data_IF_807570922836
#
_entry.id   IF_807570922836
#
_cell.length_a   1.000
_cell.length_b   1.000
_cell.length_c   1.000
_cell.angle_alpha   90.00
_cell.angle_beta   90.00
_cell.angle_gamma   90.00
#
_symmetry.space_group_name_H-M   'P 1'
#
loop_
_entity.id
_entity.type
_entity.pdbx_description
1 polymer ?
#
# COMPACT_ATOMS: atom_id res chain seq x y z
N UNK A 1 44.61 -22.13 3.12
CA UNK A 1 44.31 -21.80 4.44
C UNK A 1 43.35 -20.40 4.27
N UNK A 2 42.19 -20.51 3.84
CA UNK A 2 41.29 -19.57 3.84
C UNK A 2 41.28 -18.75 4.99
N UNK A 3 41.80 -17.42 4.66
CA UNK A 3 42.14 -15.74 5.78
C UNK A 3 40.91 -15.41 6.10
N UNK A 4 40.12 -16.04 6.90
CA UNK A 4 39.32 -15.24 7.63
C UNK A 4 39.28 -14.42 7.95
N UNK A 5 39.11 -13.02 7.53
CA UNK A 5 39.40 -11.37 8.17
C UNK A 5 38.40 -11.10 9.34
N UNK A 6 39.02 -11.23 9.99
CA UNK A 6 37.98 -11.50 11.74
C UNK A 6 38.20 -9.99 11.84
N UNK A 7 36.82 -9.41 11.45
CA UNK A 7 35.88 -8.07 11.33
C UNK A 7 36.29 -7.93 12.98
N UNK A 8 37.36 -7.00 13.33
CA UNK A 8 36.91 -6.47 15.12
C UNK A 8 36.08 -6.08 14.91
N UNK A 9 34.86 -5.17 15.38
CA UNK A 9 33.90 -4.92 15.29
C UNK A 9 33.61 -3.80 16.46
N UNK A 10 35.23 -3.51 17.53
CA UNK A 10 34.89 -2.95 18.31
C UNK A 10 36.06 -1.33 17.80
N UNK A 11 36.88 -1.70 16.69
CA UNK A 11 37.82 -0.71 15.85
C UNK A 11 36.84 -0.37 14.62
N UNK A 12 35.80 -0.45 14.74
CA UNK A 12 34.99 0.00 13.42
C UNK A 12 34.32 0.85 13.91
N UNK A 13 34.44 2.77 13.62
CA UNK A 13 33.41 3.62 14.06
C UNK A 13 32.02 3.63 13.91
N UNK A 14 32.06 3.03 12.41
CA UNK A 14 30.41 2.98 12.02
C UNK A 14 29.79 1.53 12.27
N UNK A 15 30.24 0.39 13.75
CA UNK A 15 29.82 -0.39 13.78
C UNK A 15 28.52 -0.29 15.15
N UNK A 16 27.44 -0.45 14.83
CA UNK A 16 26.57 -0.48 16.10
C UNK A 16 25.88 -1.63 16.58
N UNK A 17 25.39 -2.27 17.91
CA UNK A 17 25.12 -3.40 18.48
C UNK A 17 23.72 -3.12 18.37
N UNK A 18 23.20 -4.55 17.24
CA UNK A 18 21.88 -5.05 17.26
C UNK A 18 21.64 -5.93 17.43
N UNK A 19 22.34 -6.84 18.28
CA UNK A 19 21.83 -8.43 19.00
C UNK A 19 23.20 -8.56 19.43
N UNK A 20 22.44 -10.20 20.17
CA UNK A 20 24.24 -10.98 20.46
C UNK A 20 24.04 -12.25 19.74
N UNK A 21 24.67 -13.09 19.52
CA UNK A 21 24.87 -14.18 18.98
C UNK A 21 25.81 -15.25 20.04
N UNK A 22 26.01 -16.60 19.93
CA UNK A 22 26.85 -17.28 20.85
C UNK A 22 28.43 -17.36 21.29
N UNK A 23 28.42 -15.70 20.16
CA UNK A 23 29.90 -15.66 20.69
C UNK A 23 30.53 -14.12 20.85
N UNK A 24 29.23 -13.27 20.85
CA UNK A 24 29.48 -11.46 21.26
C UNK A 24 28.18 -11.40 21.15
N UNK A 25 28.48 -9.71 20.80
CA UNK A 25 27.56 -8.95 20.72
C UNK A 25 27.85 -9.23 18.55
N UNK A 26 25.97 -8.99 17.79
CA UNK A 26 26.15 -8.88 17.00
C UNK A 26 26.00 -7.46 16.56
N UNK A 27 26.96 -7.10 15.59
CA UNK A 27 27.55 -6.00 15.33
C UNK A 27 26.82 -5.86 13.56
N UNK A 28 26.62 -4.42 13.34
CA UNK A 28 25.73 -3.98 11.95
C UNK A 28 27.04 -3.09 11.68
N UNK A 29 27.60 -3.53 10.55
CA UNK A 29 28.40 -2.01 10.30
C UNK A 29 27.86 -1.13 9.16
N UNK A 30 27.02 0.22 9.94
CA UNK A 30 26.29 0.79 8.28
C UNK A 30 27.26 1.40 6.90
N UNK A 31 28.46 1.31 6.97
CA UNK A 31 29.55 1.35 5.92
C UNK A 31 28.93 0.77 4.42
N UNK A 32 29.03 -0.42 5.44
CA UNK A 32 28.63 -1.63 4.68
C UNK A 32 27.67 -2.04 3.93
N UNK A 33 26.38 -1.54 5.04
CA UNK A 33 25.27 -1.63 5.06
C UNK A 33 24.54 -0.54 4.02
N UNK A 34 25.33 0.49 3.68
CA UNK A 34 24.93 1.64 2.58
C UNK A 34 25.08 0.77 1.04
N UNK A 35 26.72 0.21 1.18
CA UNK A 35 26.78 -0.47 0.05
C UNK A 35 25.84 -1.60 -0.15
N UNK A 36 25.80 -2.41 0.81
CA UNK A 36 25.24 -4.05 0.49
C UNK A 36 23.30 -4.24 0.77
N UNK A 37 23.10 -2.99 1.08
CA UNK A 37 21.45 -3.07 1.99
C UNK A 37 21.15 -4.02 2.76
N UNK A 38 19.73 -4.26 3.14
CA UNK A 38 19.40 -5.30 4.25
C UNK A 38 18.32 -5.56 3.76
N UNK A 39 17.74 -6.72 4.26
CA UNK A 39 16.17 -7.68 4.20
C UNK A 39 16.29 -8.11 5.00
N UNK A 40 15.03 -7.48 6.19
CA UNK A 40 14.69 -8.15 7.35
C UNK A 40 13.30 -9.09 6.67
N UNK A 41 13.40 -10.12 7.39
CA UNK A 41 12.38 -11.13 6.98
C UNK A 41 11.85 -12.40 7.87
N UNK A 42 10.65 -12.06 8.03
CA UNK A 42 9.83 -13.20 9.20
C UNK A 42 8.54 -13.21 9.21
N UNK A 43 8.03 -14.14 9.37
CA UNK A 43 6.54 -13.91 9.88
C UNK A 43 5.74 -12.99 10.82
N UNK A 44 4.55 -12.84 10.70
CA UNK A 44 4.09 -12.12 11.79
C UNK A 44 4.29 -12.38 13.32
N UNK A 45 4.61 -11.53 14.09
CA UNK A 45 5.24 -11.94 15.35
C UNK A 45 6.95 -12.19 15.86
N UNK A 46 7.55 -12.74 14.33
CA UNK A 46 8.92 -13.24 13.94
C UNK A 46 9.90 -11.95 14.86
N UNK A 47 9.14 -10.58 15.88
CA UNK A 47 10.01 -9.48 15.27
C UNK A 47 11.01 -8.78 14.75
N UNK A 48 9.62 -8.66 13.65
CA UNK A 48 10.55 -7.94 12.41
C UNK A 48 10.51 -6.50 12.74
N UNK A 49 9.63 -6.13 12.86
CA UNK A 49 9.25 -4.30 13.36
C UNK A 49 10.52 -4.00 14.51
N UNK A 50 10.06 -4.90 15.39
CA UNK A 50 11.14 -4.77 16.65
C UNK A 50 12.92 -4.54 16.56
N UNK A 51 13.04 -5.40 15.53
CA UNK A 51 14.83 -5.58 14.85
C UNK A 51 14.63 -4.01 14.16
N UNK A 52 13.93 -3.74 13.07
CA UNK A 52 13.63 -2.62 12.15
C UNK A 52 13.83 -1.50 12.98
N UNK A 53 12.86 -1.06 14.06
CA UNK A 53 13.00 0.05 15.33
C UNK A 53 14.23 -0.41 16.31
N UNK A 54 14.96 -0.90 16.36
CA UNK A 54 16.37 -1.32 16.55
C UNK A 54 17.74 -0.76 16.04
N UNK A 55 17.20 -1.41 14.42
CA UNK A 55 18.06 -0.84 13.64
C UNK A 55 18.18 1.22 13.70
N UNK A 56 17.33 1.43 13.48
CA UNK A 56 17.25 2.70 13.42
C UNK A 56 17.50 3.75 14.69
N UNK A 57 17.10 3.39 15.85
CA UNK A 57 17.35 3.29 17.13
C UNK A 57 18.37 3.83 17.18
N UNK A 58 19.72 2.55 16.73
CA UNK A 58 21.11 2.58 16.48
C UNK A 58 21.80 3.19 15.65
N UNK A 59 21.18 3.82 14.76
CA UNK A 59 21.70 4.17 13.37
C UNK A 59 21.12 5.84 12.99
N UNK A 60 20.04 6.43 13.70
CA UNK A 60 19.51 8.35 13.64
C UNK A 60 20.82 8.96 14.09
N UNK A 61 21.78 8.86 14.48
CA UNK A 61 22.70 9.59 14.98
C UNK A 61 24.31 9.46 14.14
N UNK A 62 23.89 8.61 13.27
CA UNK A 62 25.45 8.14 12.14
C UNK A 62 24.31 8.81 10.97
N UNK A 63 23.30 8.56 10.38
CA UNK A 63 22.67 9.15 9.02
C UNK A 63 21.19 9.13 9.16
N UNK A 64 20.69 9.92 8.33
CA UNK A 64 19.50 10.45 8.21
C UNK A 64 18.52 9.39 7.99
N UNK A 65 17.33 9.31 8.59
CA UNK A 65 16.73 7.89 8.39
C UNK A 65 15.15 8.47 7.50
N UNK A 66 14.79 7.88 6.29
CA UNK A 66 13.43 8.05 6.37
C UNK A 66 13.16 6.54 5.91
N UNK A 67 11.46 6.45 7.00
CA UNK A 67 11.09 5.38 6.88
C UNK A 67 9.54 5.45 6.28
N UNK A 68 9.46 4.64 5.82
CA UNK A 68 8.20 4.33 4.25
C UNK A 68 7.36 3.08 5.69
N UNK A 69 6.32 3.83 6.32
CA UNK A 69 5.42 2.82 6.76
C UNK A 69 3.73 2.56 6.51
N UNK A 70 3.40 1.72 5.94
CA UNK A 70 2.59 1.47 5.04
C UNK A 70 1.30 0.95 5.85
N UNK A 71 1.69 0.65 7.21
CA UNK A 71 0.63 -0.02 8.17
C UNK A 71 0.87 0.85 9.52
N UNK A 72 1.64 2.12 9.67
CA UNK A 72 1.18 2.97 10.74
C UNK A 72 1.50 2.40 11.98
N UNK A 73 3.10 1.48 12.32
CA UNK A 73 3.36 1.35 13.36
C UNK A 73 4.27 1.63 13.86
N UNK A 74 5.15 2.74 12.98
CA UNK A 74 5.92 3.36 13.32
C UNK A 74 6.01 4.88 14.01
N UNK A 75 4.90 5.23 14.20
CA UNK A 75 4.96 7.07 14.10
C UNK A 75 5.36 7.73 15.93
N UNK A 76 5.61 6.89 17.02
CA UNK A 76 6.66 6.71 17.96
C UNK A 76 7.82 6.73 17.77
N UNK A 77 8.02 5.95 17.12
CA UNK A 77 9.72 6.14 16.51
C UNK A 77 9.74 7.04 15.62
N UNK A 78 9.37 7.89 14.85
CA UNK A 78 9.76 8.69 14.40
C UNK A 78 9.84 9.74 15.51
N UNK A 79 8.79 10.51 16.21
CA UNK A 79 9.08 10.81 17.36
C UNK A 79 9.84 11.22 17.47
N UNK A 80 10.73 9.75 18.21
CA UNK A 80 11.76 9.68 18.99
C UNK A 80 13.00 9.99 18.42
N UNK A 81 13.22 9.62 17.26
CA UNK A 81 14.38 10.01 16.40
C UNK A 81 13.99 11.51 15.65
N UNK A 82 13.22 12.37 15.63
CA UNK A 82 12.82 13.81 15.34
C UNK A 82 12.76 13.69 14.02
N UNK A 83 12.09 12.70 13.72
CA UNK A 83 11.98 12.86 12.20
C UNK A 83 10.48 13.43 11.59
N UNK A 84 10.61 14.20 10.33
CA UNK A 84 9.17 14.70 10.27
C UNK A 84 8.29 13.93 9.49
N UNK A 85 7.06 13.80 10.26
CA UNK A 85 6.09 13.15 9.33
C UNK A 85 5.24 13.58 8.64
N UNK A 86 5.09 13.02 7.14
CA UNK A 86 4.01 13.14 6.48
C UNK A 86 3.42 12.17 6.17
N UNK A 87 2.05 12.53 6.10
CA UNK A 87 0.66 11.93 5.50
C UNK A 87 0.90 11.62 4.23
N UNK A 88 0.80 10.56 3.44
CA UNK A 88 0.95 10.14 2.52
C UNK A 88 -0.58 10.70 1.43
N UNK A 89 -1.96 10.91 2.30
CA UNK A 89 -2.89 11.23 1.30
C UNK A 89 -3.36 12.27 1.69
N UNK A 90 -2.26 13.20 2.51
CA UNK A 90 -1.97 14.35 2.54
C UNK A 90 -1.47 15.30 1.14
N UNK A 91 -0.86 14.69 1.01
CA UNK A 91 0.49 15.57 -0.34
C UNK A 91 0.28 14.36 -1.46
N UNK A 92 0.36 15.46 -2.34
CA UNK A 92 0.57 14.93 -3.93
C UNK A 92 1.77 14.43 -3.94
N UNK A 93 1.62 13.29 -5.27
CA UNK A 93 2.93 12.52 -5.41
C UNK A 93 3.89 13.70 -6.15
N UNK A 94 3.83 15.07 -6.42
CA UNK A 94 5.24 15.61 -6.78
C UNK A 94 5.21 15.97 -5.69
N UNK A 95 4.36 16.29 -5.11
CA UNK A 95 5.15 17.37 -3.37
C UNK A 95 5.71 15.92 -2.66
N UNK A 96 4.91 14.68 -2.35
CA UNK A 96 6.60 13.84 -2.09
C UNK A 96 7.84 13.91 -3.06
N UNK A 97 7.67 13.82 -3.86
CA UNK A 97 9.15 13.96 -4.73
C UNK A 97 9.78 15.12 -4.06
N UNK A 98 9.16 16.33 -3.82
CA UNK A 98 10.20 17.45 -3.54
C UNK A 98 10.10 17.28 -1.95
N UNK A 99 9.22 16.66 -1.40
CA UNK A 99 9.83 16.43 0.22
C UNK A 99 10.88 15.52 -0.08
N UNK A 100 11.11 14.81 -0.04
CA UNK A 100 12.17 14.03 -0.44
C UNK A 100 13.48 14.50 -1.05
N UNK A 101 13.43 15.07 -2.22
CA UNK A 101 14.50 15.62 -2.85
C UNK A 101 14.96 17.18 -1.80
N UNK A 102 14.27 18.10 -0.45
CA UNK A 102 14.31 19.08 0.26
C UNK A 102 14.75 17.78 1.36
N UNK A 103 14.51 16.83 1.90
CA UNK A 103 14.93 16.08 3.02
C UNK A 103 16.51 16.21 2.71
N UNK A 104 16.71 15.36 1.63
CA UNK A 104 17.78 15.06 0.81
C UNK A 104 19.05 16.05 0.94
N UNK A 105 18.40 17.52 0.48
CA UNK A 105 19.27 18.70 0.59
C UNK A 105 19.58 19.04 2.23
N UNK A 106 18.64 19.17 3.04
CA UNK A 106 18.63 19.71 4.53
C UNK A 106 19.02 18.55 5.55
N UNK A 107 19.12 16.99 4.74
CA UNK A 107 19.44 16.11 5.71
C UNK A 107 18.51 15.77 7.27
N UNK A 108 17.35 16.26 6.54
CA UNK A 108 16.28 16.15 7.72
C UNK A 108 15.57 14.27 7.69
N UNK A 109 15.39 13.63 8.74
CA UNK A 109 14.52 12.34 8.51
C UNK A 109 13.58 12.80 8.37
N UNK A 110 13.17 11.41 8.09
CA UNK A 110 11.30 12.08 7.52
C UNK A 110 10.76 10.35 7.95
N UNK A 111 9.07 10.73 7.91
CA UNK A 111 8.56 9.17 8.46
C UNK A 111 7.51 9.48 7.15
N UNK A 112 6.88 8.90 6.56
CA UNK A 112 6.24 8.37 5.54
C UNK A 112 4.78 7.53 6.10
N UNK A 113 4.10 8.28 6.43
CA UNK A 113 2.69 7.01 6.51
C UNK A 113 1.88 7.18 5.77
N UNK A 114 1.79 5.59 5.09
CA UNK A 114 0.88 5.32 3.92
C UNK A 114 -0.63 4.62 4.62
N UNK A 115 -0.87 4.80 5.97
CA UNK A 115 -1.86 3.98 6.41
C UNK A 115 -2.94 4.28 5.37
N UNK A 116 -3.55 5.07 5.81
CA UNK A 116 -5.15 5.85 4.89
C UNK A 116 -5.52 5.34 3.14
N UNK A 117 -3.78 4.96 2.83
CA UNK A 117 -4.09 4.85 1.22
C UNK A 117 -4.27 3.44 0.69
N UNK A 118 -5.11 3.57 -0.32
CA UNK A 118 -5.39 2.16 -0.94
C UNK A 118 -4.16 1.87 -1.48
N UNK A 119 -4.43 0.49 -1.69
CA UNK A 119 -2.74 -0.11 -2.35
C UNK A 119 -2.02 0.09 -3.63
N UNK A 120 -3.19 0.63 -4.46
CA UNK A 120 -2.44 1.22 -5.81
C UNK A 120 -1.55 2.20 -5.42
N UNK A 121 -2.42 3.78 -4.84
CA UNK A 121 -1.80 4.96 -4.42
C UNK A 121 -0.85 4.90 -3.35
N UNK A 122 -0.65 3.79 -2.38
CA UNK A 122 0.30 3.46 -1.85
C UNK A 122 1.56 3.41 -2.37
N UNK A 123 1.73 2.25 -3.64
CA UNK A 123 2.89 1.93 -4.36
C UNK A 123 3.25 3.65 -5.59
N UNK A 124 2.26 4.06 -6.05
CA UNK A 124 2.33 5.77 -6.60
C UNK A 124 3.53 6.15 -5.22
N UNK A 125 2.81 6.44 -4.40
CA UNK A 125 3.29 7.78 -3.40
C UNK A 125 4.63 7.11 -2.61
N UNK A 126 5.13 5.76 -2.83
CA UNK A 126 6.05 5.33 -2.15
C UNK A 126 6.98 5.65 -3.53
N UNK A 127 6.89 5.19 -4.94
CA UNK A 127 7.56 5.54 -5.86
C UNK A 127 7.83 6.70 -6.12
N UNK A 128 6.67 7.83 -5.85
CA UNK A 128 7.16 9.58 -5.91
C UNK A 128 8.18 9.58 -5.03
N UNK A 129 8.08 9.43 -3.81
CA UNK A 129 8.99 9.30 -3.11
C UNK A 129 11.22 9.25 -2.60
N UNK A 130 10.57 7.67 -3.35
CA UNK A 130 11.70 7.15 -3.68
C UNK A 130 12.05 7.82 -5.30
N UNK A 131 11.74 7.84 -5.97
CA UNK A 131 12.01 9.13 -7.38
C UNK A 131 12.66 10.10 -6.80
N UNK A 132 12.35 10.91 -5.96
CA UNK A 132 13.10 12.20 -5.25
C UNK A 132 14.26 12.01 -4.77
N UNK A 133 14.12 11.05 -3.68
CA UNK A 133 15.36 10.72 -3.10
C UNK A 133 16.38 10.02 -4.13
N UNK A 134 16.51 9.74 -4.93
CA UNK A 134 17.42 9.33 -5.92
C UNK A 134 17.49 10.36 -7.21
N UNK A 135 16.42 10.87 -7.45
CA UNK A 135 16.94 12.49 -8.46
C UNK A 135 17.33 13.56 -7.62
N UNK A 136 17.51 13.22 -6.34
CA UNK A 136 18.75 14.62 -5.50
C UNK A 136 19.97 14.73 -6.36
N UNK A 137 20.36 16.28 -6.39
CA UNK A 137 21.54 17.04 -7.07
C UNK A 137 22.87 16.07 -6.59
N UNK A 138 23.84 16.14 -7.65
CA UNK A 138 25.20 15.23 -7.06
C UNK A 138 26.08 16.06 -5.78
N UNK A 139 25.72 17.33 -5.77
CA UNK A 139 26.44 17.78 -4.33
C UNK A 139 25.66 17.49 -3.05
N UNK A 140 24.16 16.77 -2.99
CA UNK A 140 23.66 16.41 -2.00
C UNK A 140 24.09 14.55 -1.73
N UNK A 141 24.63 13.92 -2.68
CA UNK A 141 25.01 12.87 -2.72
C UNK A 141 25.80 11.86 -1.73
N UNK A 142 26.62 12.93 -0.66
CA UNK A 142 27.46 12.86 0.28
C UNK A 142 26.32 13.03 1.67
N UNK A 143 25.20 13.39 1.65
CA UNK A 143 24.27 13.01 2.33
C UNK A 143 23.20 12.01 2.66
N UNK A 144 23.82 10.93 3.52
CA UNK A 144 23.78 9.81 3.52
C UNK A 144 22.33 9.59 4.32
N UNK A 145 21.68 8.72 3.32
CA UNK A 145 20.18 8.42 4.18
C UNK A 145 19.65 6.41 4.27
N UNK A 146 19.18 6.02 5.19
CA UNK A 146 18.92 4.92 5.45
C UNK A 146 17.34 5.10 4.67
N UNK A 147 16.50 4.07 3.98
CA UNK A 147 15.48 3.99 3.48
C UNK A 147 14.60 2.70 3.99
N UNK A 148 14.55 3.15 5.74
CA UNK A 148 13.96 1.64 6.05
C UNK A 148 12.45 1.60 5.58
N UNK A 149 12.13 0.42 5.16
CA UNK A 149 10.95 0.25 4.46
C UNK A 149 9.95 -1.21 4.93
N UNK A 150 9.19 -0.53 5.77
CA UNK A 150 7.83 -1.53 6.62
C UNK A 150 7.34 -2.08 5.62
N UNK A 151 7.22 -3.64 5.27
CA UNK A 151 6.36 -4.64 4.75
C UNK A 151 6.51 -3.93 2.89
N UNK A 152 7.59 -4.18 2.45
CA UNK A 152 7.74 -4.00 1.02
C UNK A 152 6.87 -4.56 0.23
N UNK A 153 6.80 -5.97 0.44
CA UNK A 153 6.31 -6.35 -0.63
C UNK A 153 5.03 -6.25 -1.04
N UNK A 154 4.28 -4.99 -0.13
CA UNK A 154 3.04 -4.01 -0.63
C UNK A 154 3.56 -3.03 -1.55
N UNK A 155 4.79 -2.82 -1.44
CA UNK A 155 5.26 -1.50 -2.74
C UNK A 155 6.40 -2.35 -3.69
N UNK A 156 6.48 -3.68 -3.74
CA UNK A 156 7.18 -4.02 -4.92
C UNK A 156 6.85 -5.99 -4.99
N UNK A 157 5.24 -6.03 -5.16
CA UNK A 157 4.91 -7.37 -5.41
C UNK A 157 5.67 -8.16 -6.82
N UNK A 158 5.63 -9.72 -6.26
CA UNK A 158 6.34 -10.34 -7.17
C UNK A 158 4.86 -10.97 -8.48
N UNK A 159 3.88 -10.18 -8.75
CA UNK A 159 2.94 -10.78 -9.34
C UNK A 159 2.27 -9.55 -9.87
N UNK A 160 1.70 -9.53 -11.31
CA UNK A 160 1.09 -8.65 -12.32
C UNK A 160 -0.62 -9.54 -12.37
N UNK A 161 -1.23 -8.56 -11.48
CA UNK A 161 -3.06 -9.08 -11.50
C UNK A 161 -3.88 -8.51 -13.22
N UNK A 162 -4.59 -7.81 -13.51
CA UNK A 162 -4.93 -7.36 -14.28
C UNK A 162 -3.80 -6.20 -15.01
N UNK A 163 -4.61 -6.13 -16.20
CA UNK A 163 -3.82 -5.34 -16.91
C UNK A 163 -3.51 -3.63 -16.15
N UNK A 164 -4.34 -3.16 -15.79
CA UNK A 164 -4.40 -2.21 -14.80
C UNK A 164 -3.29 -1.99 -13.81
N UNK A 165 -3.71 -3.09 -12.68
CA UNK A 165 -2.64 -3.30 -11.54
C UNK A 165 -1.48 -3.74 -12.07
N UNK A 166 -1.16 -4.14 -12.90
CA UNK A 166 -0.03 -4.44 -13.55
C UNK A 166 1.19 -3.44 -13.95
N UNK A 167 0.60 -1.98 -14.09
CA UNK A 167 1.59 -1.08 -14.28
C UNK A 167 1.61 -0.32 -13.04
N UNK A 168 1.11 -0.22 -11.89
CA UNK A 168 1.09 0.70 -10.77
C UNK A 168 2.08 -0.52 -9.83
N UNK A 169 2.24 -1.79 -10.31
CA UNK A 169 3.01 -2.51 -9.64
C UNK A 169 4.34 -2.95 -10.49
N UNK A 170 4.47 -2.60 -11.58
CA UNK A 170 5.38 -2.72 -12.47
C UNK A 170 6.60 -1.00 -11.58
N UNK A 171 5.65 -0.30 -11.74
CA UNK A 171 6.14 1.33 -11.06
C UNK A 171 6.83 1.12 -9.64
N UNK A 172 6.13 0.13 -8.75
CA UNK A 172 6.66 0.09 -7.84
C UNK A 172 8.20 -0.68 -7.53
N UNK A 173 8.22 -2.19 -8.37
CA UNK A 173 8.64 -2.61 -8.71
C UNK A 173 10.28 -2.12 -9.25
N UNK A 174 9.87 -1.00 -10.47
CA UNK A 174 11.20 -1.03 -11.05
C UNK A 174 11.56 0.38 -10.12
N UNK A 175 11.37 1.37 -9.41
CA UNK A 175 11.18 2.61 -8.56
C UNK A 175 11.70 1.81 -7.30
N UNK A 176 11.65 0.98 -6.63
CA UNK A 176 12.32 0.23 -5.57
C UNK A 176 13.41 -0.53 -5.96
N UNK A 177 13.42 -1.32 -6.74
CA UNK A 177 15.05 -1.67 -7.72
C UNK A 177 15.92 -0.75 -7.99
N UNK A 178 15.39 0.01 -8.85
CA UNK A 178 16.33 1.66 -8.94
C UNK A 178 16.98 2.35 -7.72
N UNK A 179 15.92 2.14 -6.67
CA UNK A 179 16.90 2.72 -5.30
C UNK A 179 17.72 1.91 -4.74
N UNK A 180 17.36 0.04 -5.26
CA UNK A 180 18.71 -0.49 -4.28
C UNK A 180 20.01 -0.39 -5.33
N UNK A 181 19.51 -0.45 -6.30
CA UNK A 181 20.67 -0.57 -7.36
C UNK A 181 21.59 0.77 -7.86
N UNK A 182 20.83 2.04 -8.17
CA UNK A 182 21.61 3.33 -7.82
C UNK A 182 22.03 3.79 -6.80
N UNK A 183 20.72 3.72 -5.62
CA UNK A 183 21.51 4.14 -4.14
C UNK A 183 22.61 4.28 -3.65
N UNK A 184 23.34 2.84 -3.73
CA UNK A 184 24.90 2.77 -3.30
C UNK A 184 25.35 3.89 -3.80
N UNK A 185 25.41 4.28 -5.43
CA UNK A 185 26.58 5.46 -5.65
C UNK A 185 25.94 7.12 -5.31
N UNK A 186 24.39 6.82 -4.48
CA UNK A 186 23.98 8.03 -4.25
C UNK A 186 23.76 8.50 -2.50
N UNK A 187 24.56 7.47 -1.88
CA UNK A 187 24.83 7.89 -0.13
C UNK A 187 23.00 7.06 0.26
N UNK A 188 22.62 6.57 -0.66
CA UNK A 188 20.89 5.86 -0.55
C UNK A 188 21.31 4.17 0.30
N UNK A 189 20.78 3.81 1.10
CA UNK A 189 20.77 2.72 1.61
C UNK A 189 19.14 1.80 1.75
N UNK A 190 18.74 1.36 1.25
CA UNK A 190 17.36 0.42 1.86
C UNK A 190 17.22 -0.83 2.94
N UNK A 191 16.60 -0.79 3.94
CA UNK A 191 16.55 -1.65 4.87
C UNK A 191 14.61 -1.67 4.47
N UNK A 192 14.79 -3.14 3.87
CA UNK A 192 13.47 -3.39 3.59
C UNK A 192 13.28 -5.07 4.28
N UNK A 193 11.80 -4.37 5.40
CA UNK A 193 11.23 -5.19 6.41
C UNK A 193 10.04 -6.08 5.23
N UNK A 194 9.86 -7.66 5.69
CA UNK A 194 8.85 -7.99 4.57
C UNK A 194 8.13 -9.54 5.50
N UNK A 195 7.02 -9.41 5.73
CA UNK A 195 6.60 -10.87 6.65
C UNK A 195 6.69 -12.21 5.10
N UNK A 196 5.95 -11.76 3.86
CA UNK A 196 6.02 -12.24 2.58
C UNK A 196 6.99 -12.33 1.63
N UNK A 197 8.17 -13.01 1.88
CA UNK A 197 9.56 -13.17 0.70
C UNK A 197 9.23 -13.44 -0.84
N UNK A 198 8.10 -14.27 -0.53
CA UNK A 198 7.73 -15.00 -1.75
C UNK A 198 6.63 -14.26 -2.55
N UNK A 199 5.88 -13.30 -1.97
CA UNK A 199 5.67 -12.00 -2.74
C UNK A 199 6.24 -10.86 -3.22
N UNK A 200 7.24 -10.76 -2.53
CA UNK A 200 8.73 -9.45 -3.07
C UNK A 200 9.19 -9.58 -4.10
N UNK A 201 9.07 -8.61 -4.86
CA UNK A 201 10.01 -8.83 -6.47
C UNK A 201 11.40 -9.98 -6.22
N UNK A 202 11.64 -10.37 -7.09
CA UNK A 202 12.93 -11.36 -6.89
C UNK A 202 14.06 -10.01 -7.51
N UNK A 203 13.25 -9.08 -7.75
CA UNK A 203 14.65 -8.05 -8.74
C UNK A 203 14.96 -7.10 -7.96
N UNK A 204 14.18 -7.05 -6.84
CA UNK A 204 14.29 -5.99 -5.20
C UNK A 204 15.72 -6.81 -4.80
N UNK A 205 14.94 -8.30 -4.44
CA UNK A 205 15.53 -9.04 -3.12
C UNK A 205 17.17 -9.25 -3.82
N UNK A 206 17.07 -9.49 -5.29
CA UNK A 206 18.92 -9.83 -5.73
C UNK A 206 19.93 -8.53 -5.57
N UNK A 207 19.20 -7.13 -5.27
CA UNK A 207 20.21 -6.31 -5.16
C UNK A 207 20.79 -6.22 -3.67
N UNK A 208 19.84 -6.86 -2.51
CA UNK A 208 20.14 -7.42 -1.19
C UNK A 208 21.29 -7.67 -0.66
N UNK A 209 22.26 -7.48 -0.01
CA UNK A 209 23.33 -8.85 0.14
C UNK A 209 23.52 -8.81 1.57
N UNK A 210 22.68 -8.18 2.39
CA UNK A 210 22.24 -9.10 4.21
C UNK A 210 20.97 -8.99 4.24
N UNK A 211 21.20 -10.16 5.22
CA UNK A 211 19.89 -10.66 5.57
C UNK A 211 20.05 -10.79 6.79
N UNK A 212 18.65 -10.89 7.27
CA UNK A 212 18.12 -10.74 8.80
C UNK A 212 16.83 -11.96 8.57
N UNK A 213 16.83 -13.11 8.61
CA UNK A 213 15.76 -13.99 8.58
C UNK A 213 15.17 -14.84 9.98
N UNK A 214 14.40 -14.32 10.40
CA UNK A 214 13.45 -14.95 11.71
C UNK A 214 12.80 -16.21 11.25
N UNK A 215 11.89 -16.13 11.77
CA UNK A 215 10.75 -17.41 12.44
C UNK A 215 9.76 -17.20 10.89
N UNK A 216 9.77 -17.94 10.26
CA UNK A 216 9.39 -18.77 8.90
C UNK A 216 7.95 -19.55 9.06
N UNK A 217 6.62 -19.22 8.80
CA UNK A 217 5.94 -20.84 8.45
C UNK A 217 5.57 -21.34 7.28
N UNK A 218 5.20 -20.04 6.01
CA UNK A 218 5.22 -20.59 4.92
C UNK A 218 6.52 -21.49 4.51
N UNK A 219 5.70 -22.48 3.88
CA UNK A 219 6.84 -23.03 3.03
C UNK A 219 7.74 -22.64 1.99
N UNK A 220 6.86 -21.55 0.96
CA UNK A 220 7.49 -20.92 -0.12
C UNK A 220 8.20 -19.75 0.46
N UNK A 221 8.00 -19.31 1.79
CA UNK A 221 9.00 -18.18 2.32
C UNK A 221 10.14 -18.69 3.05
N UNK A 222 10.06 -20.07 3.09
CA UNK A 222 10.59 -20.81 4.01
C UNK A 222 12.21 -21.24 2.78
N UNK A 223 11.74 -21.97 1.92
CA UNK A 223 12.26 -22.06 0.69
C UNK A 223 12.89 -21.36 -0.25
N UNK A 224 12.60 -19.50 -0.36
CA UNK A 224 12.97 -18.40 -0.50
C UNK A 224 14.48 -17.93 0.46
N UNK A 225 13.62 -17.87 1.33
CA UNK A 225 14.77 -17.53 2.84
C UNK A 225 15.84 -18.65 3.24
N UNK A 226 16.07 -20.20 2.85
CA UNK A 226 16.72 -21.24 2.93
C UNK A 226 17.59 -20.81 1.55
N UNK A 227 17.49 -20.29 0.66
CA UNK A 227 18.30 -20.46 -0.84
C UNK A 227 19.00 -18.84 -0.59
N UNK A 228 18.71 -17.92 0.56
CA UNK A 228 19.23 -16.77 0.29
C UNK A 228 20.26 -17.13 1.65
N UNK A 229 20.17 -18.01 2.58
CA UNK A 229 20.86 -18.18 3.25
C UNK A 229 22.06 -19.38 2.82
N UNK A 230 21.72 -19.65 2.10
CA UNK A 230 22.58 -20.86 1.58
C UNK A 230 22.30 -22.51 2.21
N UNK A 231 21.15 -22.95 2.63
CA UNK A 231 20.46 -23.50 4.07
C UNK A 231 20.29 -24.92 2.85
N UNK A 232 20.87 -25.67 3.15
CA UNK A 232 20.00 -27.40 3.11
C UNK A 232 18.43 -27.70 3.24
N UNK A 233 17.98 -28.16 2.29
CA UNK A 233 16.22 -28.51 2.80
C UNK A 233 16.79 -29.20 4.41
N UNK A 234 17.24 -29.71 5.00
CA UNK A 234 16.97 -30.24 6.58
C UNK A 234 17.81 -28.84 7.36
N UNK A 235 18.11 -27.83 7.04
CA UNK A 235 18.71 -26.76 7.27
C UNK A 235 17.27 -25.80 7.87
N UNK A 236 16.60 -25.63 6.29
CA UNK A 236 15.48 -24.98 6.25
C UNK A 236 14.57 -25.51 6.84
N UNK A 237 14.49 -26.77 7.68
CA UNK A 237 13.58 -26.89 9.12
C UNK A 237 13.96 -26.08 10.23
N UNK A 238 14.90 -25.47 10.65
CA UNK A 238 15.60 -24.61 11.50
C UNK A 238 14.60 -23.07 11.46
N UNK A 239 14.09 -22.90 10.24
CA UNK A 239 13.38 -21.87 10.02
C UNK A 239 12.21 -21.50 10.95
N UNK A 240 11.86 -22.44 10.68
CA UNK A 240 10.39 -23.18 11.61
C UNK A 240 10.16 -22.92 13.07
N UNK A 241 11.29 -23.06 13.74
CA UNK A 241 11.44 -23.25 14.89
C UNK A 241 12.29 -22.07 15.79
N UNK A 242 12.70 -21.12 15.48
CA UNK A 242 12.68 -19.64 15.60
C UNK A 242 11.94 -19.20 16.69
N UNK A 243 12.78 -18.52 17.45
CA UNK A 243 11.79 -17.79 18.36
C UNK A 243 11.29 -16.57 18.06
N UNK A 244 10.62 -15.97 18.48
CA UNK A 244 10.68 -14.27 18.19
C UNK A 244 11.61 -13.42 18.38
N UNK A 245 12.25 -12.68 17.92
CA UNK A 245 13.30 -11.85 18.19
C UNK A 245 14.71 -12.76 17.81
N UNK A 246 14.46 -13.89 17.41
CA UNK A 246 15.80 -14.64 16.81
C UNK A 246 15.77 -14.71 15.16
N UNK A 247 17.14 -14.56 14.65
CA UNK A 247 17.20 -14.29 13.14
C UNK A 247 18.59 -14.87 12.88
N UNK A 248 19.05 -15.62 11.77
CA UNK A 248 19.92 -16.07 11.09
C UNK A 248 20.17 -14.93 10.86
N UNK A 249 21.37 -13.95 10.97
CA UNK A 249 22.19 -12.99 10.26
C UNK A 249 23.26 -13.13 9.40
N UNK A 250 23.58 -13.09 8.08
CA UNK A 250 24.17 -12.94 7.20
C UNK A 250 24.12 -11.56 6.35
N UNK A 251 26.14 -11.55 5.77
CA UNK A 251 26.08 -11.12 4.84
C UNK A 251 27.75 -9.63 5.54
N UNK A 252 27.84 -8.63 4.22
CA UNK A 252 29.42 -8.35 4.65
C UNK A 252 29.40 -7.57 5.52
N UNK A 253 28.19 -6.83 5.94
CA UNK A 253 27.89 -5.82 7.09
C UNK A 253 27.62 -6.38 8.69
N UNK A 254 27.48 -7.96 8.26
CA UNK A 254 27.79 -8.36 9.74
C UNK A 254 28.03 -9.49 10.02
N UNK A 255 28.53 -10.67 9.18
CA UNK A 255 28.79 -12.17 9.08
C UNK A 255 28.70 -12.65 7.89
N UNK A 256 30.18 -12.79 7.58
CA UNK A 256 29.69 -13.82 5.95
C UNK A 256 28.93 -14.67 6.32
N UNK A 257 29.23 -15.76 7.06
CA UNK A 257 27.93 -16.67 6.82
C UNK A 257 26.82 -16.88 8.09
N UNK A 258 25.96 -17.64 7.71
CA UNK A 258 24.66 -17.33 8.57
C UNK A 258 25.33 -17.74 9.93
N UNK A 259 24.71 -16.54 11.01
CA UNK A 259 24.54 -16.90 12.23
C UNK A 259 22.79 -16.27 12.93
N UNK A 260 23.12 -17.60 13.80
CA UNK A 260 21.92 -17.50 15.03
C UNK A 260 22.10 -16.80 15.71
N UNK A 261 20.98 -14.83 16.25
CA UNK A 261 21.58 -14.33 17.05
C UNK A 261 19.73 -13.35 17.35
N UNK A 262 19.93 -13.21 18.67
CA UNK A 262 19.01 -12.84 19.33
C UNK A 262 18.94 -11.17 19.17
N UNK A 263 18.00 -10.48 18.68
CA UNK A 263 18.08 -9.30 18.78
C UNK A 263 17.73 -8.63 20.06
N UNK A 264 18.42 -6.98 20.23
CA UNK A 264 18.56 -6.59 21.50
C UNK A 264 16.84 -6.04 21.65
N UNK A 265 16.73 -5.29 22.79
CA UNK A 265 15.11 -4.74 23.04
C UNK A 265 15.41 -3.45 22.54
N UNK A 266 13.98 -2.62 22.23
CA UNK A 266 13.80 -1.67 21.77
C UNK A 266 13.76 -0.10 22.80
N UNK A 267 14.21 0.93 22.51
CA UNK A 267 14.13 2.01 23.41
C UNK A 267 12.40 2.42 23.81
N UNK A 268 11.93 2.54 22.15
CA UNK A 268 10.76 2.70 21.84
C UNK A 268 9.72 1.32 21.86
N UNK A 269 8.49 1.53 22.41
CA UNK A 269 7.44 0.35 22.32
C UNK A 269 6.85 0.13 21.26
N UNK A 270 6.47 -1.13 20.61
CA UNK A 270 6.09 -1.28 19.53
C UNK A 270 3.90 -0.97 19.33
N UNK A 271 3.74 0.04 18.80
CA UNK A 271 2.52 0.04 18.81
C UNK A 271 1.54 -0.34 17.97
N UNK A 272 1.94 -1.92 17.49
CA UNK A 272 1.35 -3.06 16.62
C UNK A 272 1.18 -4.24 17.64
N UNK A 273 0.15 -3.42 18.75
CA UNK A 273 -0.01 -4.98 19.43
C UNK A 273 -1.35 -5.39 19.32
N UNK A 274 -1.44 -6.21 18.38
CA UNK A 274 -3.07 -7.31 18.40
C UNK A 274 -4.21 -6.57 19.69
N UNK A 275 -5.43 -5.80 19.15
CA UNK A 275 -6.16 -5.29 20.25
C UNK A 275 -6.66 -6.84 20.91
N UNK A 276 -6.44 -6.05 22.41
CA UNK A 276 -6.89 -7.10 23.52
C UNK A 276 -8.43 -7.59 23.22
N UNK A 277 -8.26 -9.15 23.18
CA UNK A 277 -9.79 -9.69 23.26
C UNK A 277 -10.62 -9.13 24.17
N UNK A 278 -11.62 -8.01 23.88
CA UNK A 278 -12.68 -7.85 24.61
C UNK A 278 -13.99 -8.56 24.72
N UNK A 279 -14.43 -8.80 25.53
CA UNK A 279 -16.01 -9.58 25.42
C UNK A 279 -17.13 -9.04 24.86
N UNK A 280 -17.81 -9.54 24.10
CA UNK A 280 -19.20 -9.26 23.58
C UNK A 280 -19.91 -8.40 24.58
N UNK A 281 -20.74 -7.45 23.92
CA UNK A 281 -21.55 -6.50 24.86
C UNK A 281 -22.36 -7.11 25.18
N UNK A 282 -22.66 -7.49 26.29
CA UNK A 282 -23.75 -8.34 26.93
C UNK A 282 -25.03 -6.93 26.46
N UNK A 283 -25.85 -6.86 25.33
CA UNK A 283 -26.84 -6.25 25.61
C UNK A 283 -28.09 -7.28 24.50
N UNK A 284 -29.43 -7.47 24.96
CA UNK A 284 -30.41 -7.90 24.50
C UNK A 284 -30.18 -7.20 22.85
N UNK A 285 -31.49 -8.46 22.46
CA UNK A 285 -31.55 -7.98 20.77
C UNK A 285 -32.17 -6.51 20.32
N UNK A 286 -33.01 -6.23 21.18
CA UNK A 286 -33.90 -5.00 20.81
C UNK A 286 -32.49 -3.83 21.04
N UNK A 287 -32.33 -3.76 22.25
CA UNK A 287 -31.13 -2.75 22.68
C UNK A 287 -30.28 -2.65 21.27
N UNK A 288 -29.56 -3.87 20.70
CA UNK A 288 -28.63 -3.70 19.76
C UNK A 288 -29.24 -3.65 18.27
N UNK A 289 -30.96 -3.56 18.22
CA UNK A 289 -31.16 -3.28 17.09
C UNK A 289 -31.15 -2.09 16.93
N UNK A 290 -31.36 -1.16 18.09
CA UNK A 290 -31.68 0.22 18.27
C UNK A 290 -30.02 0.87 18.24
N UNK A 291 -29.15 0.31 18.74
CA UNK A 291 -27.46 0.84 18.77
C UNK A 291 -27.18 0.86 17.31
N UNK A 292 -27.65 -0.31 16.40
CA UNK A 292 -27.32 -0.73 15.18
C UNK A 292 -28.23 0.24 13.99
N UNK A 293 -29.19 0.54 14.85
CA UNK A 293 -30.05 1.48 13.77
C UNK A 293 -30.62 0.43 12.65
N UNK A 294 -30.77 0.03 12.86
CA UNK A 294 -31.07 -1.21 11.89
C UNK A 294 -32.41 -0.53 11.01
N UNK A 295 -33.13 0.19 11.87
CA UNK A 295 -34.50 1.04 11.39
C UNK A 295 -33.74 1.62 9.87
N UNK A 296 -33.10 2.26 10.07
CA UNK A 296 -32.71 3.39 9.40
C UNK A 296 -31.40 2.99 8.15
N UNK A 297 -31.04 1.53 8.43
CA UNK A 297 -29.80 0.70 7.69
C UNK A 297 -30.47 0.18 6.92
N UNK A 298 -31.71 -0.30 6.91
CA UNK A 298 -32.97 -1.18 6.34
C UNK A 298 -32.54 -0.51 4.76
N UNK A 299 -32.60 -1.26 4.02
CA UNK A 299 -32.68 -1.11 2.60
C UNK A 299 -33.93 -0.72 1.83
N UNK A 300 -34.29 0.95 2.10
CA UNK A 300 -35.24 1.03 1.37
C UNK A 300 -36.06 0.49 0.05
N UNK A 301 -36.65 -0.19 0.58
CA UNK A 301 -37.43 -1.69 -0.62
C UNK A 301 -38.62 -0.56 -0.39
N UNK A 302 -38.09 0.44 -1.78
CA UNK A 302 -39.75 1.14 -2.20
C UNK A 302 -40.76 0.02 -2.53
N UNK A 303 -41.34 0.04 -1.25
CA UNK A 303 -42.43 -0.78 -1.48
C UNK A 303 -43.33 -0.86 -2.47
N UNK A 304 -42.98 -1.91 -3.41
CA UNK A 304 -43.38 -2.20 -4.79
C UNK A 304 -42.52 -2.99 -6.02
N UNK A 305 -41.08 -2.83 -5.15
CA UNK A 305 -40.04 -3.20 -6.03
C UNK A 305 -40.09 -4.63 -6.41
N UNK A 306 -41.14 -6.05 -5.37
CA UNK A 306 -40.32 -7.30 -5.54
C UNK A 306 -41.04 -8.33 -6.47
N UNK A 307 -42.40 -7.52 -7.55
CA UNK A 307 -43.06 -8.23 -8.66
C UNK A 307 -42.51 -7.91 -9.63
N UNK A 308 -41.36 -7.05 -9.76
CA UNK A 308 -41.37 -6.15 -11.24
C UNK A 308 -40.27 -6.88 -11.87
N UNK A 309 -39.13 -7.45 -11.29
CA UNK A 309 -37.95 -7.59 -11.66
C UNK A 309 -37.54 -9.13 -12.01
N UNK A 310 -38.55 -9.95 -12.22
CA UNK A 310 -38.20 -11.42 -13.42
C UNK A 310 -38.69 -11.43 -14.73
N UNK A 311 -39.43 -9.95 -15.58
CA UNK A 311 -39.97 -10.21 -16.84
C UNK A 311 -38.89 -10.16 -17.80
N UNK A 312 -38.37 -11.52 -18.39
CA UNK A 312 -37.33 -11.57 -19.68
C UNK A 312 -38.55 -11.02 -20.97
N UNK A 313 -37.87 -10.60 -21.61
CA UNK A 313 -38.66 -10.53 -22.91
C UNK A 313 -39.75 -9.86 -23.21
N UNK A 314 -40.68 -9.46 -24.20
CA UNK A 314 -41.85 -8.58 -24.36
C UNK A 314 -42.50 -7.93 -23.08
N UNK A 315 -42.86 -8.81 -22.54
CA UNK A 315 -43.33 -8.38 -20.95
C UNK A 315 -42.88 -6.91 -20.26
N UNK A 316 -41.90 -6.78 -20.06
CA UNK A 316 -40.70 -6.02 -20.19
C UNK A 316 -40.95 -4.48 -20.95
N UNK A 317 -40.96 -4.74 -21.97
CA UNK A 317 -41.28 -3.78 -23.09
C UNK A 317 -42.37 -3.41 -22.94
N UNK A 318 -43.90 -4.08 -22.52
CA UNK A 318 -44.92 -4.03 -22.70
C UNK A 318 -45.50 -2.88 -21.35
N UNK A 319 -44.70 -3.65 -20.23
CA UNK A 319 -44.34 -2.60 -19.10
C UNK A 319 -43.73 -1.18 -18.80
N UNK A 320 -42.68 -1.38 -19.91
CA UNK A 320 -42.40 -0.25 -20.02
C UNK A 320 -42.72 1.45 -20.92
N UNK A 321 -43.66 0.59 -22.23
CA UNK A 321 -44.52 1.25 -23.10
C UNK A 321 -45.45 1.96 -22.68
N UNK A 322 -46.22 1.29 -21.14
CA UNK A 322 -47.87 1.51 -20.41
C UNK A 322 -46.88 2.52 -19.20
N UNK A 323 -45.74 2.92 -18.94
CA UNK A 323 -45.67 3.54 -17.98
C UNK A 323 -45.53 5.46 -18.18
N UNK A 324 -46.49 5.82 -17.66
CA UNK A 324 -45.90 7.25 -17.69
C UNK A 324 -45.21 8.01 -18.01
N UNK A 325 -43.88 7.52 -17.58
CA UNK A 325 -42.34 7.87 -17.05
C UNK A 325 -41.77 7.51 -18.61
N UNK A 326 -42.32 6.89 -19.63
CA UNK A 326 -41.47 6.35 -20.22
C UNK A 326 -41.43 7.77 -21.50
N UNK A 327 -42.12 8.81 -22.24
CA UNK A 327 -41.65 9.56 -23.09
C UNK A 327 -40.76 10.60 -22.44
N UNK A 328 -40.27 10.74 -20.99
CA UNK A 328 -39.38 11.46 -20.83
C UNK A 328 -37.64 10.73 -20.79
N UNK A 329 -38.37 8.97 -20.13
CA UNK A 329 -37.09 8.06 -20.41
C UNK A 329 -36.71 8.59 -21.77
N UNK A 330 -37.62 7.93 -22.74
CA UNK A 330 -36.48 8.44 -24.21
C UNK A 330 -35.46 9.49 -24.48
N UNK A 331 -36.52 11.15 -23.94
CA UNK A 331 -36.25 12.00 -24.37
C UNK A 331 -34.82 12.34 -23.64
N UNK A 332 -34.46 11.63 -22.56
CA UNK A 332 -33.30 11.91 -21.52
C UNK A 332 -32.09 10.99 -21.96
N UNK A 333 -32.79 9.99 -22.92
CA UNK A 333 -32.28 8.76 -23.53
C UNK A 333 -31.04 9.69 -24.95
N UNK A 334 -32.23 10.38 -25.37
CA UNK A 334 -31.71 11.12 -26.35
C UNK A 334 -30.82 12.59 -26.43
N UNK A 335 -31.05 12.73 -25.05
CA UNK A 335 -30.24 14.30 -24.64
C UNK A 335 -28.50 13.26 -24.34
N UNK A 336 -28.79 12.06 -23.38
CA UNK A 336 -27.57 11.96 -22.92
C UNK A 336 -26.60 10.63 -24.06
N UNK A 337 -27.27 10.58 -25.43
CA UNK A 337 -26.88 10.24 -26.59
C UNK A 337 -26.07 11.16 -26.93
N UNK A 338 -26.40 12.28 -27.25
CA UNK A 338 -25.39 13.80 -27.59
C UNK A 338 -24.00 14.01 -26.72
N UNK A 339 -24.37 13.69 -26.08
CA UNK A 339 -23.04 14.01 -24.77
C UNK A 339 -21.93 12.80 -24.53
N UNK A 340 -22.49 11.59 -25.21
CA UNK A 340 -22.08 10.63 -24.68
C UNK A 340 -20.33 11.17 -25.31
N UNK A 341 -19.38 10.37 -24.56
CA UNK A 341 -19.26 9.57 -22.95
C UNK A 341 -19.45 10.43 -21.98
N UNK A 342 -19.76 11.47 -21.90
CA UNK A 342 -19.69 12.84 -20.72
C UNK A 342 -21.31 12.71 -19.89
N UNK A 343 -20.98 12.90 -18.71
CA UNK A 343 -22.41 13.21 -17.95
C UNK A 343 -22.85 14.06 -17.44
N UNK A 344 -24.21 14.48 -17.19
CA UNK A 344 -25.06 15.76 -16.87
C UNK A 344 -25.60 15.31 -15.53
N UNK A 345 -26.21 16.65 -15.22
CA UNK A 345 -27.07 16.81 -13.81
C UNK A 345 -28.75 16.40 -14.22
N UNK A 346 -29.42 16.22 -13.31
CA UNK A 346 -30.07 15.92 -13.24
C UNK A 346 -31.54 16.96 -13.43
N UNK A 347 -31.12 18.21 -12.71
CA UNK A 347 -31.43 20.07 -12.70
C UNK A 347 -30.75 20.25 -14.42
N UNK A 348 -29.88 19.99 -14.81
CA UNK A 348 -29.31 20.77 -16.49
C UNK A 348 -29.99 19.37 -17.43
N UNK A 349 -30.60 18.22 -16.88
CA UNK A 349 -31.83 17.49 -17.62
C UNK A 349 -32.81 18.06 -17.71
N UNK A 350 -33.75 18.36 -16.89
CA UNK A 350 -34.50 19.08 -16.13
C UNK A 350 -35.04 20.45 -17.18
N UNK A 351 -33.91 21.59 -17.14
CA UNK A 351 -33.44 22.18 -18.17
C UNK A 351 -34.08 22.26 -19.05
N UNK A 352 -33.25 21.87 -19.72
CA UNK A 352 -32.76 21.39 -21.33
C UNK A 352 -33.99 20.45 -21.77
N UNK A 353 -34.52 19.45 -21.00
CA UNK A 353 -35.81 19.22 -21.93
C UNK A 353 -37.26 19.74 -21.25
N UNK A 354 -36.92 20.74 -20.45
CA UNK A 354 -38.43 21.53 -19.76
C UNK A 354 -39.08 20.91 -18.95
N UNK A 355 -38.85 19.55 -18.54
CA UNK A 355 -39.67 18.81 -17.52
C UNK A 355 -39.25 19.37 -16.23
N UNK A 356 -40.74 18.90 -15.67
CA UNK A 356 -40.24 18.99 -13.90
C UNK A 356 -39.13 17.87 -13.37
N UNK A 357 -38.35 18.59 -12.11
CA UNK A 357 -37.17 17.41 -11.89
C UNK A 357 -38.15 16.19 -11.27
N UNK A 358 -39.04 16.25 -10.54
CA UNK A 358 -39.79 15.00 -10.22
C UNK A 358 -39.80 14.24 -11.47
N UNK A 359 -40.24 14.54 -12.50
CA UNK A 359 -40.49 13.40 -13.96
C UNK A 359 -39.08 13.16 -14.50
N UNK A 360 -37.97 13.82 -14.60
CA UNK A 360 -36.72 13.29 -14.62
C UNK A 360 -36.28 12.21 -13.90
N UNK A 361 -36.60 12.46 -12.69
CA UNK A 361 -36.36 11.65 -11.52
C UNK A 361 -37.23 10.04 -11.37
N UNK A 362 -38.47 10.09 -11.82
CA UNK A 362 -38.82 8.97 -12.02
C UNK A 362 -38.68 8.15 -13.44
N UNK A 363 -38.49 9.35 -14.51
CA UNK A 363 -37.91 8.15 -15.84
C UNK A 363 -36.21 8.11 -15.80
N UNK A 364 -35.38 8.68 -14.84
CA UNK A 364 -33.71 8.35 -14.64
C UNK A 364 -33.96 6.94 -13.42
N UNK A 365 -35.07 6.86 -13.04
CA UNK A 365 -35.01 5.69 -12.26
C UNK A 365 -35.42 4.69 -12.89
N UNK A 366 -36.26 4.71 -13.57
CA UNK A 366 -36.64 3.39 -14.80
C UNK A 366 -36.18 3.21 -15.69
N UNK A 367 -34.66 4.34 -15.82
CA UNK A 367 -33.79 3.75 -17.01
C UNK A 367 -32.19 3.30 -16.24
N UNK A 368 -32.68 3.52 -15.35
CA UNK A 368 -31.33 2.83 -14.14
C UNK A 368 -32.09 1.33 -13.86
N UNK A 369 -33.37 1.07 -13.20
CA UNK A 369 -33.74 -0.12 -13.35
C UNK A 369 -33.15 -1.12 -14.54
N UNK A 370 -33.30 -1.01 -15.49
CA UNK A 370 -33.21 -1.32 -16.84
C UNK A 370 -31.85 -1.16 -17.07
N UNK A 371 -30.65 -0.91 -16.14
CA UNK A 371 -29.31 -0.33 -16.59
C UNK A 371 -28.90 0.34 -18.12
N UNK A 372 -30.08 1.10 -18.65
CA UNK A 372 -29.37 1.80 -19.99
C UNK A 372 -28.86 3.46 -19.14
N UNK A 373 -28.61 3.75 -17.86
CA UNK A 373 -28.14 5.03 -17.38
C UNK A 373 -28.08 4.61 -16.32
N UNK A 374 -26.08 5.37 -16.19
CA UNK A 374 -25.71 5.10 -14.91
C UNK A 374 -26.57 6.50 -13.81
N UNK A 375 -26.62 6.11 -12.79
CA UNK A 375 -27.13 7.47 -11.77
C UNK A 375 -26.22 7.47 -10.80
N UNK A 376 -25.36 8.45 -10.08
CA UNK A 376 -24.93 9.29 -8.68
C UNK A 376 -25.07 9.75 -8.34
N UNK A 377 -25.32 10.00 -6.67
CA UNK A 377 -25.62 11.16 -6.06
C UNK A 377 -24.65 12.08 -5.86
N UNK A 378 -24.89 13.60 -5.59
CA UNK A 378 -24.08 14.55 -5.99
C UNK A 378 -25.12 15.32 -4.88
N UNK A 379 -24.57 15.93 -3.60
CA UNK A 379 -25.36 16.30 -2.73
C UNK A 379 -26.93 16.38 -2.72
N UNK A 380 -27.69 17.15 -3.37
CA UNK A 380 -29.30 17.45 -3.47
C UNK A 380 -29.90 16.67 -4.82
N UNK A 381 -28.71 16.38 -5.51
CA UNK A 381 -29.04 16.70 -7.09
C UNK A 381 -28.46 15.08 -7.14
N UNK A 382 -28.62 14.60 -8.38
CA UNK A 382 -27.36 13.12 -9.38
C UNK A 382 -26.98 13.38 -10.83
N UNK A 383 -26.11 13.33 -10.68
CA UNK A 383 -25.68 12.72 -11.87
C UNK A 383 -25.98 11.70 -12.96
N UNK A 384 -26.33 11.71 -14.07
CA UNK A 384 -26.59 10.37 -15.18
C UNK A 384 -25.83 10.75 -16.02
N UNK A 385 -25.39 9.41 -16.66
CA UNK A 385 -24.75 9.08 -17.67
C UNK A 385 -24.94 7.77 -18.48
N UNK A 386 -24.80 7.85 -19.91
CA UNK A 386 -25.69 6.25 -20.54
C UNK A 386 -24.87 5.10 -19.98
N UNK A 387 -24.85 4.13 -19.66
CA UNK A 387 -24.41 3.13 -18.91
C UNK A 387 -23.24 2.56 -20.43
N UNK A 388 -22.45 2.14 -19.61
CA UNK A 388 -21.08 1.50 -20.71
C UNK A 388 -21.55 0.84 -21.64
N UNK A 389 -22.59 -0.22 -21.61
CA UNK A 389 -22.84 -1.01 -22.74
C UNK A 389 -23.42 -0.24 -23.74
N UNK A 390 -24.44 0.65 -23.77
CA UNK A 390 -25.26 1.76 -24.42
C UNK A 390 -23.93 2.43 -25.42
N UNK A 391 -23.18 3.21 -24.55
CA UNK A 391 -21.87 4.01 -24.88
C UNK A 391 -20.88 3.17 -25.68
N UNK A 392 -21.20 1.91 -25.65
CA UNK A 392 -19.93 0.80 -26.48
C UNK A 392 -20.67 1.19 -27.73
N UNK A 393 -22.34 1.25 -28.33
CA UNK A 393 -23.12 1.07 -29.40
C UNK A 393 -22.91 2.33 -30.06
N UNK A 394 -22.47 3.49 -29.50
CA UNK A 394 -23.03 4.70 -30.34
C UNK A 394 -21.36 5.28 -30.78
N UNK A 395 -20.03 4.65 -30.70
CA UNK A 395 -18.98 5.11 -30.95
C UNK A 395 -18.46 5.73 -32.20
N UNK A 396 -19.51 6.41 -33.06
CA UNK A 396 -19.19 6.75 -34.50
C UNK A 396 -20.18 8.05 -34.58
N UNK A 397 -20.39 9.17 -33.56
CA UNK A 397 -21.09 9.88 -33.49
C UNK A 397 -20.15 11.11 -32.90
N UNK A 398 -19.89 12.36 -33.31
CA UNK A 398 -19.30 13.20 -32.61
C UNK A 398 -19.80 14.13 -32.09
N UNK A 399 -19.05 14.17 -31.05
CA UNK A 399 -20.21 14.87 -29.62
C UNK A 399 -20.03 16.29 -29.48
N UNK A 400 -21.11 16.65 -29.33
CA UNK A 400 -21.35 18.06 -29.44
C UNK A 400 -22.23 18.94 -28.02
N UNK A 401 -21.85 19.68 -27.17
CA UNK A 401 -22.40 20.12 -26.28
C UNK A 401 -23.49 20.69 -25.84
N UNK A 402 -24.40 20.44 -25.02
CA UNK A 402 -25.86 20.79 -25.20
C UNK A 402 -25.31 21.98 -24.25
N UNK A 403 -26.02 23.41 -25.44
CA UNK A 403 -25.79 24.77 -25.12
C UNK A 403 -27.50 24.94 -24.14
#
# INVERSE_FOLDING_TARGET
MATVVSIDPSADQWSVPIGKHSRGALMLNLERLLAGRLLIQGSSGAGKSRTLRKIIEEAFDFTTIVLVDPEGEFGNLAAHIGATSLKGCELTSDGLTAAAARARQHRLSLHVDLTDLDPDQRIIKAAALFAGLIGAPREHWSHTVLVCIDEGHLLAPHHAGSARDAETRRLGVATLTDLCARGRKRGIAPVIATQRLAKLSSSVISELQNFLVGLNVFDRDIARAADLLGFSAKEADRLRKLAPGEFFAMGPAMSPLPVLAHMEETITEHLGATPRLTAAAAIDSDEAERLLDLSALREVSSGGRDTTLTLKGTRALDAFLLDPSAPHAASIIGALKRIAPNATTADDLSGHLGCPREAIDNALDMLAAIAAVDTMPRGEDRIARLHARLRAKISDIPVVALA
#
